data_IF_380610346896
#
_entry.id   IF_380610346896
#
_cell.length_a   1.000
_cell.length_b   1.000
_cell.length_c   1.000
_cell.angle_alpha   90.00
_cell.angle_beta   90.00
_cell.angle_gamma   90.00
#
_symmetry.space_group_name_H-M   'P 1'
#
loop_
_entity.id
_entity.type
_entity.pdbx_description
1 polymer ?
#
# COMPACT_ATOMS: atom_id res chain seq x y z
N UNK A 1 -21.62 38.35 30.88
CA UNK A 1 -21.16 37.14 30.55
C UNK A 1 -20.43 37.44 29.19
N UNK A 2 -19.58 36.73 28.68
CA UNK A 2 -18.46 37.51 27.49
C UNK A 2 -18.76 36.50 26.82
N UNK A 3 -19.04 36.08 25.35
CA UNK A 3 -18.71 35.62 23.61
C UNK A 3 -17.28 35.11 24.36
N UNK A 4 -16.82 34.20 24.16
CA UNK A 4 -15.70 33.26 23.66
C UNK A 4 -15.15 32.91 22.57
N UNK A 5 -14.73 33.35 21.46
CA UNK A 5 -14.88 32.95 20.27
C UNK A 5 -13.38 32.05 20.26
N UNK A 6 -13.41 31.18 19.16
CA UNK A 6 -12.58 30.43 18.27
C UNK A 6 -11.06 29.45 19.10
N UNK A 7 -11.15 28.02 18.57
CA UNK A 7 -9.88 27.68 18.42
C UNK A 7 -10.49 26.60 17.93
N UNK A 8 -10.11 26.28 16.24
CA UNK A 8 -10.23 25.30 15.55
C UNK A 8 -9.03 24.31 15.81
N UNK A 9 -9.56 22.84 16.32
CA UNK A 9 -8.49 21.98 16.58
C UNK A 9 -7.44 22.03 15.74
N UNK A 10 -6.40 21.75 16.02
CA UNK A 10 -5.18 21.40 15.30
C UNK A 10 -5.22 20.09 14.86
N UNK A 11 -5.28 19.91 12.92
CA UNK A 11 -5.01 18.92 11.98
C UNK A 11 -4.01 18.04 13.16
N UNK A 12 -3.99 17.30 13.23
CA UNK A 12 -2.20 16.47 14.20
C UNK A 12 -2.02 15.69 13.03
N UNK A 13 -1.11 16.24 11.95
CA UNK A 13 -0.19 15.37 11.61
C UNK A 13 -0.41 13.31 11.02
N UNK A 14 -0.49 13.67 9.84
CA UNK A 14 0.12 12.39 8.84
C UNK A 14 1.93 12.18 9.06
N UNK A 15 1.29 11.12 10.02
CA UNK A 15 2.95 10.46 10.09
C UNK A 15 2.78 9.33 9.17
N UNK A 16 3.95 9.19 8.31
CA UNK A 16 4.45 7.87 8.34
C UNK A 16 3.56 7.14 7.73
N UNK A 17 2.63 7.02 6.25
CA UNK A 17 2.35 6.33 5.35
C UNK A 17 3.26 5.44 4.62
N UNK A 18 4.23 4.79 5.28
CA UNK A 18 4.87 4.21 4.97
C UNK A 18 5.99 3.25 5.81
N UNK A 19 5.43 2.40 6.58
CA UNK A 19 6.68 1.22 7.31
C UNK A 19 8.05 0.92 6.85
N UNK A 20 8.98 2.11 6.89
CA UNK A 20 10.44 2.32 6.56
C UNK A 20 10.85 1.85 7.76
N UNK A 21 12.00 0.48 7.91
CA UNK A 21 13.17 0.95 9.27
C UNK A 21 13.80 2.22 9.36
N UNK A 22 13.64 2.52 10.55
CA UNK A 22 14.34 3.68 10.50
C UNK A 22 16.23 4.07 10.19
N UNK A 23 16.40 2.89 10.26
CA UNK A 23 18.07 3.05 9.05
C UNK A 23 17.71 2.96 7.10
N UNK A 24 16.74 2.27 6.80
CA UNK A 24 16.58 2.60 5.52
C UNK A 24 15.96 4.04 4.94
N UNK A 25 15.46 4.74 5.84
CA UNK A 25 15.38 6.18 5.57
C UNK A 25 16.34 6.91 5.54
N UNK A 26 17.66 7.07 6.66
CA UNK A 26 18.56 7.62 6.91
C UNK A 26 19.46 7.23 6.10
N UNK A 27 19.54 6.70 4.72
CA UNK A 27 20.78 6.35 3.80
C UNK A 27 20.13 6.40 2.28
N UNK A 28 19.01 7.04 1.99
CA UNK A 28 18.37 7.11 1.09
C UNK A 28 18.97 8.48 0.28
N UNK A 29 19.18 8.32 -1.23
CA UNK A 29 20.04 9.18 -1.73
C UNK A 29 18.89 10.22 -1.93
N UNK A 30 18.56 11.81 -2.07
CA UNK A 30 17.80 12.86 -2.12
C UNK A 30 16.93 12.81 -3.51
N UNK A 31 17.45 11.89 -4.16
CA UNK A 31 16.77 11.91 -5.10
C UNK A 31 15.45 10.67 -5.14
N UNK A 32 16.28 9.49 -4.49
CA UNK A 32 15.08 8.45 -4.32
C UNK A 32 13.87 9.03 -3.64
N UNK A 33 13.93 10.26 -2.63
CA UNK A 33 13.37 10.02 -1.34
C UNK A 33 12.39 11.50 -1.76
N UNK A 34 13.13 12.53 -2.93
CA UNK A 34 11.85 12.79 -3.82
C UNK A 34 11.36 12.86 -4.59
N UNK A 35 11.65 10.80 -5.58
CA UNK A 35 10.33 10.51 -6.17
C UNK A 35 9.72 9.66 -5.33
N UNK A 36 9.87 9.09 -4.21
CA UNK A 36 9.14 8.55 -2.88
C UNK A 36 8.10 9.56 -2.79
N UNK A 37 8.70 11.06 -1.99
CA UNK A 37 7.55 12.19 -1.96
C UNK A 37 6.62 12.77 -3.26
N UNK A 38 6.79 12.56 -4.69
CA UNK A 38 6.42 12.64 -5.56
C UNK A 38 5.06 11.43 -5.64
N UNK A 39 5.83 10.41 -5.46
CA UNK A 39 4.52 9.29 -5.83
C UNK A 39 3.46 9.22 -4.54
N UNK A 40 3.75 9.64 -3.30
CA UNK A 40 3.18 9.76 -1.73
C UNK A 40 2.40 11.47 -1.57
N UNK A 41 3.12 12.24 -2.39
CA UNK A 41 2.19 13.64 -2.73
C UNK A 41 1.14 13.32 -3.78
N UNK A 42 1.00 12.01 -4.35
CA UNK A 42 -0.22 12.12 -5.37
C UNK A 42 -1.12 11.30 -4.71
N UNK A 43 -1.55 11.79 -3.54
CA UNK A 43 -2.17 11.26 -2.48
C UNK A 43 -3.50 10.62 -3.03
N UNK A 44 -4.35 9.59 -2.29
CA UNK A 44 -5.44 8.89 -3.10
C UNK A 44 -6.52 10.13 -2.77
N UNK A 45 -6.02 11.65 -2.50
CA UNK A 45 -7.17 12.35 -2.52
C UNK A 45 -8.12 12.67 -3.47
N UNK A 46 -7.19 12.89 -4.76
CA UNK A 46 -7.63 13.80 -5.83
C UNK A 46 -8.23 12.48 -7.08
N UNK A 47 -7.67 11.06 -6.92
CA UNK A 47 -8.42 10.07 -7.57
C UNK A 47 -9.49 9.45 -6.67
N UNK A 48 -10.82 9.11 -7.06
CA UNK A 48 -11.46 8.10 -6.57
C UNK A 48 -10.41 6.55 -6.45
N UNK A 49 -9.42 6.44 -6.15
CA UNK A 49 -8.45 5.54 -6.15
C UNK A 49 -9.33 3.88 -5.50
N UNK A 50 -9.57 3.33 -5.76
CA UNK A 50 -9.63 1.61 -5.06
C UNK A 50 -8.99 1.40 -3.79
N UNK A 51 -9.35 0.93 -2.73
CA UNK A 51 -8.40 0.42 -1.72
C UNK A 51 -7.51 -0.51 -2.20
N UNK A 52 -7.65 -0.94 -3.25
CA UNK A 52 -6.07 -2.00 -4.23
C UNK A 52 -6.33 -1.84 -5.56
N UNK A 53 -5.50 -1.29 -5.66
CA UNK A 53 -5.18 -1.23 -7.28
C UNK A 53 -3.69 -0.91 -7.57
N UNK A 54 -3.16 -1.00 -8.83
CA UNK A 54 -1.56 -0.44 -9.36
C UNK A 54 -1.29 0.64 -9.29
N UNK A 55 0.13 1.06 -9.34
CA UNK A 55 0.89 2.38 -9.20
C UNK A 55 -0.03 3.39 -10.34
N UNK A 56 -0.81 2.79 -11.06
CA UNK A 56 -1.17 3.59 -12.42
C UNK A 56 -2.49 3.30 -12.03
N UNK A 57 -3.10 3.16 -11.21
CA UNK A 57 -4.82 2.99 -10.90
C UNK A 57 -5.33 2.15 -12.20
N UNK A 58 -4.38 1.12 -12.03
CA UNK A 58 -5.55 -0.40 -13.10
C UNK A 58 -5.71 -1.30 -12.08
N UNK A 59 -6.71 -2.41 -12.52
CA UNK A 59 -6.41 -3.29 -11.32
C UNK A 59 -5.42 -4.06 -11.50
N UNK A 60 -5.17 -4.83 -9.84
CA UNK A 60 -3.80 -5.62 -9.43
C UNK A 60 -3.59 -7.01 -10.56
N UNK A 61 -2.72 -7.21 -10.57
CA UNK A 61 -2.54 -8.02 -11.62
C UNK A 61 -1.65 -9.19 -10.82
N UNK A 62 -1.66 -9.09 -9.17
CA UNK A 62 -1.18 -9.86 -8.25
C UNK A 62 -2.23 -11.32 -8.73
N UNK A 63 -1.59 -12.57 -8.74
CA UNK A 63 -1.65 -13.89 -8.74
C UNK A 63 -2.92 -14.14 -7.57
N UNK A 64 -3.32 -13.43 -6.23
CA UNK A 64 -3.74 -13.46 -5.13
C UNK A 64 -4.52 -12.23 -5.43
N UNK A 65 -4.93 -11.69 -6.03
CA UNK A 65 -5.77 -10.37 -5.80
C UNK A 65 -6.54 -10.17 -7.21
N UNK A 66 -6.16 -10.79 -8.40
CA UNK A 66 -6.65 -10.88 -9.69
C UNK A 66 -8.51 -11.31 -9.64
N UNK A 67 -9.12 -10.48 -10.09
CA UNK A 67 -10.66 -11.36 -10.14
C UNK A 67 -10.66 -12.52 -11.53
N UNK A 68 -11.86 -13.25 -10.82
CA UNK A 68 -12.27 -14.52 -11.25
C UNK A 68 -13.44 -13.77 -12.44
N UNK A 69 -13.78 -12.61 -12.09
CA UNK A 69 -14.88 -12.36 -13.17
C UNK A 69 -14.51 -11.06 -14.85
N UNK A 70 -15.15 -11.57 -15.30
CA UNK A 70 -15.23 -10.20 -16.80
C UNK A 70 -16.69 -9.33 -17.01
N UNK A 71 -16.71 -8.18 -16.96
CA UNK A 71 -15.53 -7.73 -16.40
C UNK A 71 -14.95 -7.98 -15.03
N UNK A 72 -13.46 -7.30 -14.84
CA UNK A 72 -13.12 -7.87 -12.97
C UNK A 72 -13.55 -6.39 -12.50
N UNK A 73 -13.91 -6.93 -11.34
CA UNK A 73 -13.97 -6.17 -10.21
C UNK A 73 -13.38 -5.59 -9.26
N UNK A 74 -13.15 -3.76 -9.38
CA UNK A 74 -12.37 -3.54 -8.19
C UNK A 74 -12.88 -3.49 -6.75
N UNK A 75 -11.03 -3.47 -6.01
CA UNK A 75 -11.57 -3.56 -4.50
C UNK A 75 -11.33 -2.46 -3.74
N UNK A 76 -12.43 -1.59 -3.40
CA UNK A 76 -12.97 -0.18 -2.83
C UNK A 76 -12.55 -0.62 -1.41
N UNK A 77 -12.66 -1.23 -0.92
CA UNK A 77 -12.50 -2.06 0.74
C UNK A 77 -11.48 -3.23 1.39
N UNK A 78 -11.24 -2.67 2.69
CA UNK A 78 -10.53 -3.95 3.39
C UNK A 78 -11.46 -5.46 3.26
N UNK A 79 -12.55 -5.00 3.11
CA UNK A 79 -13.94 -5.81 2.51
C UNK A 79 -13.79 -6.70 1.52
N UNK A 80 -13.92 -6.08 0.81
CA UNK A 80 -13.15 -6.70 -1.17
C UNK A 80 -12.60 -7.17 -1.36
N UNK A 81 -11.06 -6.78 -0.42
CA UNK A 81 -9.71 -7.43 -0.38
C UNK A 81 -9.77 -8.57 0.05
N UNK A 82 -10.15 -8.80 1.37
CA UNK A 82 -9.87 -10.09 2.07
C UNK A 82 -11.03 -11.13 1.56
N UNK A 83 -12.21 -11.01 1.40
CA UNK A 83 -12.93 -11.72 0.17
C UNK A 83 -12.66 -12.08 -0.71
N UNK A 84 -11.45 -11.08 -1.44
CA UNK A 84 -10.79 -11.72 -3.42
C UNK A 84 -9.54 -12.73 -2.66
N UNK A 85 -9.30 -12.46 -1.61
CA UNK A 85 -7.78 -13.33 -0.77
C UNK A 85 -8.06 -14.34 -0.80
N UNK A 86 -9.80 -14.54 -0.30
CA UNK A 86 -9.98 -16.03 0.23
C UNK A 86 -10.63 -16.55 -1.36
N UNK A 87 -11.30 -15.86 -2.13
CA UNK A 87 -11.91 -16.46 -2.86
C UNK A 87 -10.63 -17.26 -4.05
N UNK A 88 -9.59 -16.40 -4.09
CA UNK A 88 -8.29 -16.72 -4.86
C UNK A 88 -7.76 -17.89 -4.25
N UNK A 89 -7.41 -18.01 -3.10
CA UNK A 89 -6.84 -19.15 -1.59
C UNK A 89 -7.88 -20.53 -2.41
N UNK A 90 -9.48 -20.26 -2.20
CA UNK A 90 -9.93 -21.63 -2.70
C UNK A 90 -9.79 -22.04 -4.12
N UNK A 91 -10.01 -21.05 -4.81
CA UNK A 91 -9.51 -21.10 -6.57
C UNK A 91 -8.46 -21.90 -6.91
N UNK A 92 -7.42 -21.66 -5.97
CA UNK A 92 -6.33 -22.67 -6.04
C UNK A 92 -5.97 -23.60 -5.22
N UNK A 93 -6.80 -24.34 -4.66
CA UNK A 93 -6.81 -25.33 -4.03
C UNK A 93 -6.59 -25.35 -2.45
N UNK A 94 -6.49 -24.52 -1.82
CA UNK A 94 -6.66 -23.96 -0.58
C UNK A 94 -7.86 -24.81 0.46
N UNK A 95 -7.36 -24.96 1.66
CA UNK A 95 -8.38 -26.32 2.58
C UNK A 95 -7.85 -25.78 4.06
N UNK A 96 -6.63 -25.33 4.07
CA UNK A 96 -6.12 -25.03 5.68
C UNK A 96 -7.11 -23.58 5.92
N UNK A 97 -7.70 -23.47 7.40
CA UNK A 97 -8.53 -22.43 7.35
C UNK A 97 -9.64 -21.96 6.18
N UNK A 98 -10.54 -22.70 6.47
CA UNK A 98 -11.49 -22.10 5.60
C UNK A 98 -12.55 -21.00 5.87
N UNK A 99 -12.67 -20.70 7.31
CA UNK A 99 -13.76 -20.49 8.14
C UNK A 99 -13.13 -19.22 9.32
N UNK A 100 -11.26 -19.48 8.72
CA UNK A 100 -10.61 -18.79 9.65
C UNK A 100 -9.69 -17.59 8.81
N UNK A 101 -9.16 -17.99 7.64
CA UNK A 101 -8.47 -17.15 6.52
C UNK A 101 -8.69 -15.49 6.11
N UNK A 102 -10.23 -15.07 6.63
CA UNK A 102 -10.89 -13.80 6.69
C UNK A 102 -10.27 -12.96 7.57
N UNK A 103 -10.53 -13.65 9.03
CA UNK A 103 -9.90 -13.31 9.62
C UNK A 103 -8.76 -13.03 10.42
N UNK A 104 -7.74 -13.80 9.79
CA UNK A 104 -6.62 -14.47 9.84
C UNK A 104 -5.23 -12.86 9.95
N UNK A 105 -5.48 -12.13 8.81
CA UNK A 105 -5.05 -10.85 8.35
C UNK A 105 -5.26 -9.28 8.81
N UNK A 106 -4.83 -8.80 9.50
CA UNK A 106 -4.96 -7.61 9.97
C UNK A 106 -6.20 -6.48 9.05
N UNK A 107 -6.94 -5.50 9.93
CA UNK A 107 -7.68 -4.93 8.85
C UNK A 107 -7.28 -3.04 8.79
N UNK A 108 -7.52 -2.60 7.93
CA UNK A 108 -7.07 -1.52 7.51
C UNK A 108 -8.20 -0.83 7.12
N UNK A 109 -8.34 0.51 7.35
CA UNK A 109 -9.19 1.26 6.58
C UNK A 109 -8.85 2.41 5.86
N UNK A 110 -7.23 2.25 5.64
CA UNK A 110 -6.09 2.93 5.06
C UNK A 110 -5.93 2.21 4.23
N UNK A 111 -5.63 2.52 3.02
CA UNK A 111 -4.25 2.00 2.22
C UNK A 111 -2.98 3.15 1.41
N UNK A 112 -1.74 2.45 1.56
CA UNK A 112 -0.76 3.00 1.27
C UNK A 112 0.12 2.70 0.41
N UNK A 113 0.71 3.34 -0.26
CA UNK A 113 1.46 3.04 -1.86
C UNK A 113 2.59 2.46 -1.10
N UNK A 114 2.75 1.43 -1.72
CA UNK A 114 3.38 0.09 -1.66
C UNK A 114 3.99 -0.33 -2.42
N UNK A 115 5.83 -0.84 -2.34
CA UNK A 115 6.70 -1.25 -3.59
C UNK A 115 5.94 -3.11 -3.90
N UNK A 116 5.33 -3.51 -2.80
CA UNK A 116 4.97 -4.68 -2.92
C UNK A 116 5.79 -6.39 -3.16
N UNK A 117 6.97 -5.60 -3.60
CA UNK A 117 8.46 -6.56 -3.95
C UNK A 117 9.37 -6.23 -3.38
N UNK A 118 9.89 -5.86 -2.20
CA UNK A 118 10.95 -5.19 -1.50
C UNK A 118 11.46 -6.39 -0.94
N UNK A 119 12.76 -6.31 -1.81
CA UNK A 119 13.75 -7.44 -1.53
C UNK A 119 15.21 -7.23 -1.98
N UNK A 120 16.13 -7.95 -1.12
CA UNK A 120 17.89 -7.58 -1.92
C UNK A 120 18.23 -7.22 -3.37
N UNK A 121 17.58 -8.26 -3.65
CA UNK A 121 17.66 -7.94 -5.12
C UNK A 121 16.92 -7.02 -5.70
N UNK A 122 16.12 -6.22 -5.16
CA UNK A 122 15.93 -4.98 -6.01
C UNK A 122 16.04 -3.89 -4.97
N UNK A 123 17.56 -3.77 -4.60
CA UNK A 123 17.42 -2.64 -3.75
C UNK A 123 19.28 -2.44 -4.20
N UNK A 124 19.48 -1.31 -5.46
CA UNK A 124 20.42 -0.55 -5.58
C UNK A 124 22.10 -0.40 -4.72
N UNK A 125 22.94 -0.87 -4.39
CA UNK A 125 24.08 -0.34 -3.27
C UNK A 125 25.41 0.10 -3.87
N UNK A 126 25.88 1.02 -3.64
CA UNK A 126 27.26 1.73 -3.41
C UNK A 126 27.98 0.90 -3.26
N UNK A 127 29.59 1.01 -3.72
CA UNK A 127 30.74 0.38 -3.07
C UNK A 127 30.94 0.46 -1.47
N UNK A 128 30.30 1.21 -0.93
CA UNK A 128 29.99 1.70 0.59
C UNK A 128 28.96 1.23 1.44
N UNK A 129 28.30 0.71 0.77
CA UNK A 129 26.97 -0.05 1.09
C UNK A 129 25.91 1.18 1.04
N UNK A 130 25.91 2.06 0.70
CA UNK A 130 24.95 3.06 0.80
C UNK A 130 23.80 2.46 -0.17
N UNK A 131 22.34 2.44 0.25
CA UNK A 131 21.11 2.27 -0.74
C UNK A 131 21.61 3.89 -1.86
N UNK A 132 21.48 3.25 -3.27
CA UNK A 132 21.31 4.16 -4.56
C UNK A 132 20.08 4.16 -5.27
N UNK A 133 19.43 3.30 -4.90
CA UNK A 133 18.18 3.48 -5.65
C UNK A 133 17.37 2.14 -5.48
N UNK A 134 16.13 1.66 -5.73
CA UNK A 134 14.70 0.70 -5.73
C UNK A 134 14.31 0.50 -6.69
N UNK A 135 14.61 -0.77 -7.48
CA UNK A 135 13.88 -1.07 -8.88
C UNK A 135 12.98 -1.93 -8.67
N UNK A 136 11.93 -2.60 -9.88
CA UNK A 136 11.28 -3.53 -9.88
C UNK A 136 10.26 -2.79 -9.55
N UNK A 137 9.22 -1.92 -9.33
CA UNK A 137 7.92 -1.02 -9.37
C UNK A 137 6.46 -1.75 -9.99
N UNK A 138 7.08 -3.17 -11.18
CA UNK A 138 6.10 -3.66 -11.93
C UNK A 138 4.76 -4.02 -10.90
N UNK A 139 5.14 -4.57 -9.60
CA UNK A 139 3.98 -4.74 -8.18
C UNK A 139 3.49 -3.64 -7.78
N UNK A 140 3.83 -2.49 -7.85
CA UNK A 140 3.91 -1.29 -6.73
C UNK A 140 2.22 -0.59 -7.22
N UNK A 141 1.85 -0.22 -5.89
CA UNK A 141 0.27 0.11 -5.91
C UNK A 141 0.00 0.85 -4.20
N UNK A 142 -1.39 0.45 -4.19
CA UNK A 142 -2.34 0.86 -2.60
C UNK A 142 -1.96 -0.62 -2.01
N UNK A 143 -1.75 -0.56 -1.20
CA UNK A 143 -2.03 -2.05 -0.39
C UNK A 143 -2.04 -1.37 1.20
N UNK A 144 -3.15 -1.96 1.78
CA UNK A 144 -3.32 -2.20 3.27
C UNK A 144 -2.28 -1.49 3.90
N UNK A 145 -2.48 -0.71 5.34
CA UNK A 145 -0.97 -0.41 5.79
C UNK A 145 -0.22 -1.57 6.82
N UNK A 146 -0.74 -2.54 6.82
CA UNK A 146 -0.51 -3.60 7.27
C UNK A 146 1.05 -4.27 7.07
#
# INVERSE_FOLDING_TARGET
MSMVSGSTKPARQSLNGIAWSTRLRANLPSTVESHLKDLNDRSPTEFETPYQCAADGSLSQDPMLEDLQVPARPLLSDSDLRARIYERYLYHGGSRCENQLLDMPPHSESSVSTHADIAPRNILVDEQNNVTGVIDWEYAGWYPEY
#
